data_IF_913524772066
#
_entry.id   IF_913524772066
#
_cell.length_a   1.000
_cell.length_b   1.000
_cell.length_c   1.000
_cell.angle_alpha   90.00
_cell.angle_beta   90.00
_cell.angle_gamma   90.00
#
_symmetry.space_group_name_H-M   'P 1'
#
loop_
_entity.id
_entity.type
_entity.pdbx_description
1 polymer ?
#
# COMPACT_ATOMS: atom_id res chain seq x y z
N UNK A 1 -14.34 -2.50 -37.31
CA UNK A 1 -13.43 -1.78 -37.26
C UNK A 1 -13.39 -0.72 -36.13
N UNK A 2 -12.76 -0.95 -34.90
CA UNK A 2 -12.93 0.23 -33.83
C UNK A 2 -11.97 0.92 -34.39
N UNK A 3 -11.90 2.30 -34.61
CA UNK A 3 -10.77 3.48 -34.39
C UNK A 3 -10.11 3.22 -32.97
N UNK A 4 -8.85 3.03 -33.68
CA UNK A 4 -7.74 3.13 -32.42
C UNK A 4 -8.20 4.93 -31.65
N UNK A 5 -8.53 5.15 -30.69
CA UNK A 5 -8.37 6.43 -29.74
C UNK A 5 -6.82 6.42 -29.53
N UNK A 6 -6.08 6.93 -30.71
CA UNK A 6 -4.79 7.78 -30.14
C UNK A 6 -4.76 9.06 -29.58
N UNK A 7 -5.61 8.43 -27.95
CA UNK A 7 -4.85 9.89 -27.15
C UNK A 7 -3.34 9.99 -26.70
N UNK A 8 -3.08 11.00 -26.26
CA UNK A 8 -1.45 10.66 -25.81
C UNK A 8 -1.40 9.45 -24.84
N UNK A 9 -0.22 8.57 -25.78
CA UNK A 9 0.18 7.38 -24.65
C UNK A 9 1.22 8.12 -23.91
N UNK A 10 0.55 8.74 -22.99
CA UNK A 10 1.84 9.27 -21.74
C UNK A 10 2.34 7.33 -21.57
N UNK A 11 3.12 6.68 -21.89
CA UNK A 11 3.70 5.62 -21.14
C UNK A 11 4.30 5.52 -19.93
N UNK A 12 3.17 4.83 -18.91
CA UNK A 12 3.42 4.80 -17.69
C UNK A 12 4.76 3.83 -18.12
N UNK A 13 5.39 4.51 -17.05
CA UNK A 13 6.81 3.00 -16.58
C UNK A 13 6.78 1.79 -16.72
N UNK A 14 6.85 0.88 -17.06
CA UNK A 14 6.60 -0.22 -16.42
C UNK A 14 7.44 -0.32 -14.95
N UNK A 15 6.66 -1.24 -13.99
CA UNK A 15 7.41 -1.16 -13.01
C UNK A 15 8.41 -2.55 -13.10
N UNK A 16 9.66 -1.83 -11.86
CA UNK A 16 10.54 -2.22 -12.23
C UNK A 16 10.94 -3.97 -11.86
N UNK A 17 9.67 -4.27 -10.93
CA UNK A 17 9.25 -5.67 -10.19
C UNK A 17 7.41 -6.01 -10.80
N UNK A 18 7.63 -7.17 -11.41
CA UNK A 18 7.01 -7.92 -11.44
C UNK A 18 6.11 -9.07 -11.13
N UNK A 19 5.16 -9.88 -11.22
CA UNK A 19 4.91 -10.99 -10.29
C UNK A 19 5.07 -10.91 -8.67
N UNK A 20 4.90 -12.12 -8.10
CA UNK A 20 5.27 -12.15 -6.70
C UNK A 20 3.85 -12.20 -5.87
N UNK A 21 4.34 -11.80 -4.18
CA UNK A 21 2.73 -11.59 -3.58
C UNK A 21 3.30 -10.43 -3.30
N UNK A 22 2.43 -9.57 -3.26
CA UNK A 22 2.12 -8.04 -2.29
C UNK A 22 1.37 -7.72 -2.02
N UNK A 23 2.15 -6.87 -0.95
CA UNK A 23 1.04 -6.01 0.47
C UNK A 23 0.88 -4.47 -0.19
N UNK A 24 -0.08 -3.70 -0.98
CA UNK A 24 -0.45 -2.44 -1.23
C UNK A 24 -0.48 -1.60 0.27
N UNK A 25 0.49 -0.79 0.75
CA UNK A 25 0.52 -0.36 1.84
C UNK A 25 0.50 1.60 1.91
N UNK A 26 -0.93 1.97 2.22
CA UNK A 26 -0.98 2.82 3.06
C UNK A 26 -0.35 3.58 4.33
N UNK A 27 -0.06 4.40 4.74
CA UNK A 27 0.51 5.00 5.92
C UNK A 27 -1.14 5.60 6.45
N UNK A 28 -1.11 6.86 6.21
CA UNK A 28 -2.72 7.82 7.14
C UNK A 28 -3.66 6.90 7.44
N UNK A 29 -3.96 6.67 8.29
CA UNK A 29 -5.12 5.62 8.97
C UNK A 29 -4.62 4.13 8.88
N UNK A 30 -3.28 3.61 8.78
CA UNK A 30 -3.16 2.25 8.70
C UNK A 30 -1.68 2.15 9.65
N UNK A 31 -1.06 2.62 9.74
CA UNK A 31 0.24 2.71 10.45
C UNK A 31 0.38 3.65 11.50
N UNK A 32 -0.65 4.77 11.52
CA UNK A 32 -0.86 5.78 12.09
C UNK A 32 -2.23 6.31 12.36
N UNK A 33 -2.81 7.35 12.69
CA UNK A 33 -4.13 8.00 12.37
C UNK A 33 -4.17 8.51 11.06
N UNK A 34 -5.45 8.66 10.82
CA UNK A 34 -5.31 9.13 8.97
C UNK A 34 -5.07 10.93 9.32
N UNK A 35 -5.62 11.58 10.22
CA UNK A 35 -5.05 12.79 10.24
C UNK A 35 -3.75 13.63 9.81
N UNK A 36 -3.11 13.15 8.82
CA UNK A 36 -1.84 14.11 9.04
C UNK A 36 -1.69 15.53 8.14
N UNK A 37 -1.02 16.17 8.17
CA UNK A 37 -0.85 17.54 7.89
C UNK A 37 0.73 17.58 7.48
N UNK A 38 0.93 18.34 6.18
CA UNK A 38 2.46 18.52 5.64
C UNK A 38 2.75 20.21 5.97
N UNK A 39 3.11 20.31 7.00
CA UNK A 39 3.26 21.42 7.34
C UNK A 39 4.78 21.91 6.72
N UNK A 40 5.06 22.95 5.76
CA UNK A 40 5.89 23.29 5.70
C UNK A 40 7.06 23.21 6.54
N UNK A 41 8.53 23.05 6.09
CA UNK A 41 9.64 22.89 6.96
C UNK A 41 9.94 21.80 8.37
N UNK A 42 8.26 21.19 8.37
CA UNK A 42 8.54 20.12 9.59
C UNK A 42 7.86 19.22 9.07
N UNK A 43 7.74 18.69 7.80
CA UNK A 43 7.26 17.79 7.32
C UNK A 43 5.81 17.02 7.99
N UNK A 44 5.32 15.73 7.57
CA UNK A 44 4.20 15.00 7.94
C UNK A 44 4.20 15.49 9.72
N UNK A 45 2.86 15.88 9.91
CA UNK A 45 2.41 15.91 11.42
C UNK A 45 1.29 15.41 11.61
N UNK A 46 0.99 14.37 12.61
CA UNK A 46 -0.15 14.20 13.03
C UNK A 46 -1.40 15.45 13.56
N UNK A 47 -2.56 15.56 13.33
CA UNK A 47 -3.19 16.65 13.89
C UNK A 47 -4.58 15.99 14.74
N UNK A 48 -4.87 16.16 16.23
CA UNK A 48 -5.92 15.93 16.73
C UNK A 48 -5.98 14.39 17.13
N UNK A 49 -4.74 13.57 17.42
CA UNK A 49 -4.79 12.58 17.92
C UNK A 49 -3.66 12.37 18.89
N UNK A 50 -3.79 12.88 20.03
CA UNK A 50 -3.23 12.80 21.14
C UNK A 50 -2.56 11.53 21.99
N UNK A 51 -1.29 11.58 22.01
CA UNK A 51 -0.95 9.86 22.82
C UNK A 51 -0.34 9.21 21.27
N UNK A 52 -0.48 9.50 19.89
CA UNK A 52 -0.39 8.89 18.79
C UNK A 52 1.23 9.28 18.19
N UNK A 53 1.72 8.67 17.59
CA UNK A 53 3.12 8.76 16.70
C UNK A 53 3.09 8.16 15.56
N UNK A 54 3.32 9.42 14.59
CA UNK A 54 3.79 8.82 13.17
C UNK A 54 4.46 7.63 12.65
N UNK A 55 3.99 6.54 12.43
CA UNK A 55 4.66 5.30 12.31
C UNK A 55 4.41 4.40 13.70
N UNK A 56 3.75 4.10 14.15
CA UNK A 56 3.79 3.56 15.60
C UNK A 56 3.48 2.30 15.15
N UNK A 57 2.68 1.84 14.68
CA UNK A 57 2.54 0.53 14.24
C UNK A 57 3.39 -0.41 13.03
N UNK A 58 4.54 -0.09 13.01
CA UNK A 58 5.25 -0.16 11.72
C UNK A 58 5.89 -1.38 12.53
N UNK A 59 6.50 -1.72 13.85
CA UNK A 59 6.88 -3.19 14.38
C UNK A 59 5.48 -3.82 14.38
N UNK A 60 4.65 -3.55 14.52
CA UNK A 60 3.49 -4.57 14.66
C UNK A 60 3.18 -4.86 13.16
N UNK A 61 3.31 -4.24 12.04
CA UNK A 61 3.40 -4.95 10.84
C UNK A 61 4.58 -5.18 10.24
N UNK A 62 5.89 -5.24 11.02
CA UNK A 62 7.05 -6.26 10.89
C UNK A 62 6.67 -7.00 11.32
N UNK A 63 6.10 -7.49 12.58
CA UNK A 63 5.66 -9.14 12.72
C UNK A 63 4.74 -9.71 12.24
N UNK A 64 3.29 -9.25 12.07
CA UNK A 64 2.66 -9.82 10.79
C UNK A 64 3.32 -10.61 9.72
N UNK A 65 4.28 -9.84 9.52
CA UNK A 65 4.96 -10.15 8.35
C UNK A 65 5.98 -11.20 8.36
N UNK A 66 6.69 -11.68 9.15
CA UNK A 66 7.46 -12.15 9.52
C UNK A 66 6.91 -13.96 9.49
N UNK A 67 6.45 -14.23 9.33
CA UNK A 67 5.92 -15.73 9.09
C UNK A 67 5.20 -15.43 7.20
N UNK A 68 5.55 -14.35 6.39
CA UNK A 68 5.30 -14.10 4.92
C UNK A 68 6.67 -13.62 4.26
N UNK A 69 7.97 -14.30 4.33
CA UNK A 69 9.33 -13.83 4.06
C UNK A 69 9.65 -13.25 2.76
N UNK A 70 8.80 -13.40 1.74
CA UNK A 70 8.85 -13.12 0.58
C UNK A 70 7.27 -12.21 -0.26
N UNK A 71 6.58 -11.62 0.85
CA UNK A 71 6.03 -10.67 0.72
C UNK A 71 6.41 -9.60 0.42
N UNK A 72 6.11 -8.83 -0.45
CA UNK A 72 6.76 -7.31 -0.96
C UNK A 72 5.83 -6.23 -0.85
N UNK A 73 5.99 -4.99 -0.71
CA UNK A 73 5.79 -3.89 -0.29
C UNK A 73 5.71 -3.30 -1.57
N UNK A 74 4.47 -2.78 -2.14
CA UNK A 74 4.21 -1.43 -3.14
C UNK A 74 3.08 -0.63 -2.07
N UNK A 75 3.99 0.61 -2.13
CA UNK A 75 3.71 1.80 -1.90
C UNK A 75 2.74 2.54 -2.07
N UNK A 76 1.41 2.82 -1.82
CA UNK A 76 -0.33 3.15 -1.88
C UNK A 76 -0.42 4.49 -1.42
N UNK A 77 0.38 5.21 -0.29
CA UNK A 77 0.22 6.27 0.38
C UNK A 77 0.24 7.97 -0.80
N UNK A 78 -0.49 8.29 -0.12
CA UNK A 78 -0.68 9.89 -0.96
C UNK A 78 0.77 10.36 -1.11
N UNK A 79 1.48 9.69 -0.34
CA UNK A 79 3.05 10.90 0.40
C UNK A 79 3.95 10.59 -0.98
N UNK A 80 3.42 9.40 -1.99
CA UNK A 80 4.23 8.79 -2.88
C UNK A 80 4.03 10.02 -3.75
N UNK A 81 2.67 10.65 -4.34
CA UNK A 81 2.91 12.24 -5.02
C UNK A 81 3.62 12.99 -4.42
N UNK A 82 3.86 13.47 -3.40
CA UNK A 82 4.11 14.46 -2.74
C UNK A 82 6.08 14.72 -2.82
N UNK A 83 6.52 13.75 -2.67
CA UNK A 83 7.69 13.04 -2.96
C UNK A 83 8.26 12.51 -4.22
N UNK A 84 7.38 12.56 -5.15
CA UNK A 84 7.48 12.29 -6.49
C UNK A 84 7.73 11.24 -7.04
N UNK A 85 7.49 10.05 -6.14
CA UNK A 85 7.68 8.98 -6.33
C UNK A 85 8.78 8.02 -6.05
N UNK A 86 9.64 8.72 -4.93
CA UNK A 86 10.70 8.69 -4.46
C UNK A 86 10.98 7.60 -3.51
N UNK A 87 10.83 6.61 -3.40
CA UNK A 87 10.47 5.49 -2.86
C UNK A 87 11.69 5.74 -1.37
N UNK A 88 12.55 5.79 -2.06
CA UNK A 88 13.37 5.88 -0.70
C UNK A 88 13.39 6.87 0.50
N UNK A 89 12.63 7.90 -0.09
CA UNK A 89 12.10 9.45 0.50
C UNK A 89 10.71 8.67 1.19
N UNK A 90 9.99 8.13 0.49
CA UNK A 90 8.42 7.42 1.35
C UNK A 90 8.71 5.96 1.85
N UNK A 91 9.89 5.47 2.21
CA UNK A 91 10.05 4.41 3.17
C UNK A 91 11.70 4.82 4.17
N UNK A 92 11.80 5.74 4.44
CA UNK A 92 12.74 6.15 4.96
C UNK A 92 12.35 5.96 7.05
N UNK A 93 11.19 6.10 7.15
CA UNK A 93 10.34 6.11 8.56
C UNK A 93 10.26 4.73 8.65
N UNK A 94 10.08 4.14 7.48
CA UNK A 94 9.64 2.26 8.10
C UNK A 94 10.91 1.55 8.50
N UNK A 95 10.20 0.69 9.91
CA UNK A 95 11.36 -0.36 10.19
C UNK A 95 12.37 -0.93 9.22
N UNK A 96 13.27 -1.34 9.28
CA UNK A 96 14.59 -1.47 8.37
C UNK A 96 14.12 -2.87 7.83
N UNK A 97 12.91 -3.78 8.30
CA UNK A 97 13.02 -4.81 7.89
C UNK A 97 11.33 -5.00 7.06
N UNK A 98 10.30 -3.71 7.08
CA UNK A 98 9.55 -3.53 6.48
C UNK A 98 10.40 -2.42 4.95
N UNK A 99 11.54 -1.68 5.34
CA UNK A 99 12.02 -1.02 4.26
C UNK A 99 12.92 -2.14 2.87
N UNK A 100 13.05 -3.23 3.39
CA UNK A 100 13.78 -4.18 2.84
C UNK A 100 12.93 -4.82 2.06
N UNK A 101 11.77 -4.81 2.07
CA UNK A 101 10.34 -5.29 1.53
C UNK A 101 9.91 -4.77 0.31
N UNK A 102 10.40 -3.11 0.48
CA UNK A 102 9.15 -2.17 -0.51
C UNK A 102 10.31 -1.88 -1.79
N UNK A 103 9.21 -2.69 -3.00
CA UNK A 103 10.11 -2.95 -4.38
C UNK A 103 9.19 -1.62 -4.95
N UNK A 104 8.54 -0.76 -4.61
CA UNK A 104 8.05 0.68 -5.46
C UNK A 104 7.06 1.06 -4.81
N UNK A 105 6.39 1.80 -5.72
CA UNK A 105 4.73 2.70 -5.66
C UNK A 105 3.90 2.68 -6.67
N UNK A 106 2.53 2.24 -6.23
CA UNK A 106 1.72 2.69 -7.15
C UNK A 106 1.60 4.14 -8.09
N UNK A 107 2.42 5.16 -7.85
CA UNK A 107 2.36 6.25 -8.43
C UNK A 107 4.29 6.27 -9.04
N UNK A 108 4.83 7.26 -9.92
CA UNK A 108 5.56 7.60 -10.40
C UNK A 108 5.84 8.81 -11.52
N UNK A 109 7.00 9.54 -11.23
CA UNK A 109 6.53 10.96 -11.93
C UNK A 109 6.24 11.19 -12.91
N UNK A 110 6.53 10.15 -13.51
CA UNK A 110 6.09 10.38 -15.04
C UNK A 110 4.67 10.13 -15.25
N UNK A 111 3.77 9.70 -14.63
CA UNK A 111 2.65 9.52 -14.63
C UNK A 111 1.71 11.14 -14.49
N UNK A 112 0.77 11.68 -15.26
CA UNK A 112 0.11 12.83 -14.65
C UNK A 112 -0.50 12.74 -13.24
N UNK A 113 0.09 14.03 -12.53
CA UNK A 113 -0.04 14.21 -11.04
C UNK A 113 -1.34 14.29 -10.79
N UNK A 114 -2.56 14.79 -11.54
CA UNK A 114 -3.80 15.27 -11.17
C UNK A 114 -4.65 14.19 -11.50
N UNK A 115 -4.58 13.28 -12.95
CA UNK A 115 -5.42 12.22 -13.28
C UNK A 115 -5.40 10.95 -12.47
N UNK A 116 -4.00 10.64 -11.79
CA UNK A 116 -3.32 9.47 -10.36
C UNK A 116 -4.16 10.56 -9.59
N UNK A 117 -4.37 11.20 -8.97
CA UNK A 117 -5.10 12.05 -7.49
C UNK A 117 -6.70 12.12 -7.70
N UNK A 118 -6.96 11.81 -8.67
CA UNK A 118 -8.48 12.03 -8.76
C UNK A 118 -9.42 10.40 -8.93
N UNK A 119 -8.32 9.84 -9.77
CA UNK A 119 -8.94 8.14 -9.22
C UNK A 119 -8.73 7.81 -7.87
N UNK A 120 -9.79 6.66 -7.24
CA UNK A 120 -10.09 6.55 -6.42
C UNK A 120 -8.77 5.62 -5.83
N UNK A 121 -8.53 5.39 -4.68
CA UNK A 121 -7.68 4.38 -4.36
C UNK A 121 -7.50 3.10 -4.67
N UNK A 122 -8.68 2.31 -4.71
CA UNK A 122 -8.73 1.05 -5.20
C UNK A 122 -8.60 1.06 -6.90
N UNK A 123 -8.73 2.05 -7.21
CA UNK A 123 -8.29 2.21 -8.70
C UNK A 123 -6.59 2.85 -8.81
N UNK A 124 -6.14 2.95 -8.07
CA UNK A 124 -4.82 3.44 -8.20
C UNK A 124 -3.62 2.14 -8.42
N UNK A 125 -4.60 1.54 -7.24
CA UNK A 125 -4.28 -0.10 -6.81
C UNK A 125 -4.19 -0.84 -8.19
N UNK A 126 -5.48 -1.03 -8.17
CA UNK A 126 -5.42 -2.04 -9.12
C UNK A 126 -5.03 -1.38 -10.82
N UNK A 127 -4.67 -0.40 -11.56
CA UNK A 127 -4.09 0.02 -12.17
C UNK A 127 -2.41 -0.48 -11.90
N UNK A 128 -2.17 -0.50 -10.73
CA UNK A 128 -0.42 -0.87 -10.61
C UNK A 128 -0.47 -2.46 -10.51
N UNK A 129 -1.51 -3.12 -10.32
CA UNK A 129 -1.67 -4.74 -10.19
C UNK A 129 -2.00 -5.49 -11.48
N UNK A 130 -2.72 -4.75 -12.26
CA UNK A 130 -2.76 -4.91 -13.51
C UNK A 130 -0.98 -4.98 -14.86
N UNK A 131 -0.27 -4.04 -14.32
CA UNK A 131 0.89 -3.55 -14.55
C UNK A 131 2.09 -5.00 -13.67
N UNK A 132 1.67 -4.62 -12.75
CA UNK A 132 2.53 -5.40 -11.99
C UNK A 132 2.26 -7.25 -12.26
N UNK A 133 1.17 -7.94 -12.11
CA UNK A 133 0.72 -8.93 -12.42
C UNK A 133 0.69 -10.24 -10.93
N UNK A 134 0.90 -9.26 -9.77
CA UNK A 134 1.40 -10.39 -8.65
C UNK A 134 0.11 -11.84 -8.67
N UNK A 135 1.11 -12.97 -8.21
CA UNK A 135 0.08 -13.86 -7.91
C UNK A 135 -0.89 -14.12 -7.43
N UNK A 136 -0.32 -13.45 -5.94
CA UNK A 136 -1.67 -13.13 -4.44
C UNK A 136 -1.13 -11.13 -4.25
N UNK A 137 -2.35 -11.02 -3.77
CA UNK A 137 -2.26 -9.34 -2.91
C UNK A 137 -3.28 -8.84 -2.39
N UNK A 138 -3.01 -8.28 -1.49
CA UNK A 138 -3.81 -7.42 -0.17
C UNK A 138 -3.24 -5.94 0.38
N UNK A 139 -3.92 -5.47 0.45
CA UNK A 139 -4.12 -4.06 0.74
C UNK A 139 -4.71 -3.31 2.35
N UNK A 140 -3.73 -2.18 2.63
CA UNK A 140 -3.89 -2.24 3.88
C UNK A 140 -4.40 -0.40 3.53
N UNK A 141 -5.30 0.04 4.07
CA UNK A 141 -6.32 1.38 3.40
C UNK A 141 -7.23 1.42 4.38
N UNK A 142 -7.64 2.71 5.07
CA UNK A 142 -8.54 3.56 5.74
C UNK A 142 -9.62 4.12 4.94
N UNK A 143 -9.08 4.73 3.31
CA UNK A 143 -10.25 4.58 2.16
C UNK A 143 -10.59 3.43 1.88
N UNK A 144 -11.98 3.20 1.39
CA UNK A 144 -12.52 2.63 1.02
C UNK A 144 -13.52 2.74 -0.03
N UNK A 145 -13.79 4.02 -0.05
CA UNK A 145 -14.32 4.49 -1.24
C UNK A 145 -14.37 4.54 -2.39
N UNK A 146 -16.06 4.26 -3.15
CA UNK A 146 -15.56 4.03 -4.54
C UNK A 146 -14.61 2.72 -5.08
N UNK A 147 -14.15 1.78 -3.40
CA UNK A 147 -13.45 0.29 -4.24
C UNK A 147 -14.15 -0.60 -5.39
N UNK A 148 -13.42 -0.78 -6.15
CA UNK A 148 -13.96 -1.65 -7.55
C UNK A 148 -14.49 -2.85 -7.09
N UNK A 149 -15.79 -3.38 -7.11
CA UNK A 149 -16.34 -4.50 -6.52
C UNK A 149 -15.55 -5.61 -6.98
N UNK A 150 -14.53 -6.22 -7.74
CA UNK A 150 -13.71 -7.23 -8.16
C UNK A 150 -12.49 -6.81 -6.92
N UNK A 151 -12.17 -5.92 -6.49
CA UNK A 151 -10.83 -5.86 -5.21
C UNK A 151 -11.54 -5.58 -3.96
N UNK A 152 -12.12 -5.95 -3.76
CA UNK A 152 -12.88 -5.69 -2.15
C UNK A 152 -12.74 -6.50 -0.90
N UNK A 153 -12.22 -7.98 -2.13
CA UNK A 153 -11.82 -8.66 -0.97
C UNK A 153 -10.32 -9.01 -0.38
N UNK A 154 -9.84 -8.14 -1.30
CA UNK A 154 -7.93 -7.65 -1.67
C UNK A 154 -7.74 -6.64 -0.21
N UNK A 155 -8.91 -5.96 -0.36
CA UNK A 155 -8.62 -5.28 0.63
C UNK A 155 -8.77 -5.10 2.49
N UNK A 156 -7.84 -4.98 3.24
CA UNK A 156 -8.34 -4.33 4.63
C UNK A 156 -8.82 -3.29 4.98
N UNK A 157 -9.61 -3.04 5.38
CA UNK A 157 -9.92 -1.81 5.45
C UNK A 157 -9.81 -1.08 7.03
N UNK A 158 -8.97 -0.49 7.11
CA UNK A 158 -8.40 -0.26 8.81
C UNK A 158 -9.14 0.61 9.25
N UNK A 159 -8.92 1.03 10.71
CA UNK A 159 -9.68 2.01 11.47
C UNK A 159 -8.73 3.14 11.00
N UNK A 160 -9.62 4.51 11.05
CA UNK A 160 -8.93 5.80 10.57
C UNK A 160 -8.31 6.15 11.64
N UNK A 161 -8.52 6.01 13.17
CA UNK A 161 -7.51 6.49 14.66
C UNK A 161 -6.53 5.23 14.24
N UNK A 162 -7.11 3.72 14.61
CA UNK A 162 -5.90 2.94 15.48
C UNK A 162 -4.93 1.92 14.39
N UNK A 163 -5.17 2.34 13.10
CA UNK A 163 -5.00 1.58 11.68
C UNK A 163 -5.28 0.47 11.77
N UNK A 164 -4.07 -0.79 11.95
CA UNK A 164 -3.78 -2.22 11.71
C UNK A 164 -3.76 -2.80 13.38
N UNK A 165 -3.50 -1.91 14.65
CA UNK A 165 -3.75 -2.45 15.87
C UNK A 165 -5.19 -2.44 15.99
N UNK A 166 -5.93 -1.56 15.91
CA UNK A 166 -7.91 -2.42 16.16
C UNK A 166 -7.98 -3.23 16.14
N UNK A 167 -8.60 -3.78 17.30
CA UNK A 167 -8.72 -5.23 17.28
C UNK A 167 -9.25 -6.10 16.12
N UNK A 168 -10.69 -5.83 15.67
CA UNK A 168 -11.01 -6.03 14.83
C UNK A 168 -10.75 -6.29 13.71
N UNK A 169 -9.76 -5.09 12.69
CA UNK A 169 -8.87 -5.06 11.71
C UNK A 169 -7.83 -5.69 11.75
N UNK A 170 -7.25 -5.95 13.03
CA UNK A 170 -6.33 -6.98 13.15
C UNK A 170 -6.19 -8.64 13.14
N UNK A 171 -7.49 -8.72 13.46
CA UNK A 171 -8.25 -10.17 13.25
C UNK A 171 -8.48 -10.65 11.83
N UNK A 172 -9.19 -9.66 11.34
CA UNK A 172 -9.16 -9.55 9.80
C UNK A 172 -7.94 -9.62 9.26
N UNK A 173 -7.04 -8.98 9.12
CA UNK A 173 -5.78 -8.60 8.88
C UNK A 173 -5.01 -10.28 8.65
N UNK A 174 -5.24 -10.61 10.09
CA UNK A 174 -4.14 -12.08 10.00
C UNK A 174 -4.91 -13.39 9.05
N UNK A 175 -6.41 -12.92 9.45
CA UNK A 175 -6.67 -13.88 8.47
C UNK A 175 -6.76 -13.91 6.63
N UNK A 176 -6.82 -12.87 6.61
CA UNK A 176 -6.28 -12.40 4.97
C UNK A 176 -4.97 -12.68 4.53
N UNK A 177 -4.05 -12.33 5.78
CA UNK A 177 -2.46 -12.49 5.54
C UNK A 177 -2.50 -14.46 5.28
N UNK A 178 -3.19 -15.10 5.77
CA UNK A 178 -3.18 -16.81 5.99
C UNK A 178 -3.76 -17.16 4.75
N UNK A 179 -5.15 -16.39 4.50
CA UNK A 179 -5.36 -17.00 2.94
C UNK A 179 -4.62 -16.64 2.03
N UNK A 180 -4.15 -15.50 2.04
CA UNK A 180 -3.65 -15.07 0.60
C UNK A 180 -2.19 -15.07 0.26
N UNK A 181 -1.47 -15.67 1.47
CA UNK A 181 0.21 -15.98 1.61
C UNK A 181 0.73 -17.27 2.43
N UNK A 182 -0.54 -17.85 3.41
CA UNK A 182 -0.15 -19.24 4.12
C UNK A 182 0.26 -19.97 3.29
N UNK A 183 -0.08 -20.46 2.36
CA UNK A 183 0.23 -21.39 1.33
C UNK A 183 1.99 -22.12 1.01
N UNK A 184 2.97 -21.39 1.30
CA UNK A 184 4.27 -22.11 1.34
C UNK A 184 5.14 -22.15 2.03
N UNK A 185 4.78 -22.95 2.82
CA UNK A 185 5.34 -23.64 4.45
C UNK A 185 5.76 -25.06 4.42
N UNK A 186 4.61 -25.79 4.07
CA UNK A 186 4.35 -27.12 3.77
C UNK A 186 4.54 -28.20 2.92
N UNK A 187 6.09 -28.00 2.36
CA UNK A 187 6.48 -29.26 1.51
C UNK A 187 7.42 -29.63 2.35
N UNK A 188 7.34 -30.27 3.78
CA UNK A 188 7.99 -31.00 4.53
C UNK A 188 7.99 -32.53 3.34
N UNK A 189 8.54 -33.24 2.25
CA UNK A 189 8.65 -34.20 2.12
C UNK A 189 9.49 -34.95 2.96
N UNK A 190 9.10 -35.83 3.78
CA UNK A 190 9.61 -37.03 4.01
C UNK A 190 9.88 -38.08 3.62
#
# INVERSE_FOLDING_TARGET
>A
MLKEFSGPTYEIPRPRHTGGRLLFLDYDGVLHPENVFLLHRRGPTLQNSPGHQLFEHCELLEELLASYSDVRIVLSTSWVRRYRGSIRRVSYRLTPGLQARVIGATYHSRMDPAEFAQAPRGMQIWGDVLRRKPSAWLALDDDYLHWPAWCREQLVRTDPMFGIAEPSVLAELKTKLDKAFGGYGLKSHG
#
